data_IF_169826139315
#
_entry.id   IF_169826139315
#
_cell.length_a   1.000
_cell.length_b   1.000
_cell.length_c   1.000
_cell.angle_alpha   90.00
_cell.angle_beta   90.00
_cell.angle_gamma   90.00
#
_symmetry.space_group_name_H-M   'P 1'
#
loop_
_entity.id
_entity.type
_entity.pdbx_description
1 polymer ?
#
# COMPACT_ATOMS: atom_id res chain seq x y z
N UNK A 1 -2.89 18.34 14.13
CA UNK A 1 -1.83 17.67 13.50
C UNK A 1 -2.69 16.68 12.40
N UNK A 2 -1.95 16.47 10.89
CA UNK A 2 -2.46 15.58 10.05
C UNK A 2 -3.22 13.85 10.66
N UNK A 3 -3.31 13.30 9.67
CA UNK A 3 -3.91 12.28 9.85
C UNK A 3 -3.32 11.49 8.89
N UNK A 4 -2.58 9.88 9.35
CA UNK A 4 -1.71 8.89 8.09
C UNK A 4 -2.63 8.08 7.88
N UNK A 5 -3.11 7.85 6.93
CA UNK A 5 -3.96 6.27 6.72
C UNK A 5 -3.50 5.49 5.73
N UNK A 6 -3.18 4.34 5.55
CA UNK A 6 -2.44 3.49 5.25
C UNK A 6 -3.41 2.44 4.23
N UNK A 7 -3.66 2.29 2.75
CA UNK A 7 -4.00 1.45 2.22
C UNK A 7 -3.55 0.14 1.83
N UNK A 8 -4.08 -1.08 2.14
CA UNK A 8 -3.26 -2.30 1.82
C UNK A 8 -3.81 -3.43 1.18
N UNK A 9 -3.59 -4.39 1.07
CA UNK A 9 -3.80 -5.30 0.36
C UNK A 9 -3.26 -6.03 -0.93
N UNK A 10 -3.99 -6.84 -1.68
CA UNK A 10 -3.53 -7.78 -3.03
C UNK A 10 -3.81 -6.97 -3.80
N UNK A 11 -3.24 -7.57 -4.93
CA UNK A 11 -3.31 -6.90 -6.50
C UNK A 11 -4.82 -6.57 -7.01
N UNK A 12 -5.43 -5.91 -7.40
CA UNK A 12 -6.55 -5.21 -8.23
C UNK A 12 -7.77 -5.49 -6.95
N UNK A 13 -7.85 -4.81 -5.62
CA UNK A 13 -8.08 -4.91 -4.42
C UNK A 13 -8.59 -3.86 -4.53
N UNK A 14 -8.79 -2.76 -5.31
CA UNK A 14 -9.32 -1.50 -5.77
C UNK A 14 -8.89 -0.08 -4.96
N UNK A 15 -7.39 -0.15 -4.07
CA UNK A 15 -7.15 0.44 -3.34
C UNK A 15 -6.82 2.22 -4.04
N UNK A 16 -6.09 1.81 -5.28
CA UNK A 16 -5.99 2.84 -6.00
C UNK A 16 -7.25 4.25 -6.16
N UNK A 17 -8.64 3.15 -6.49
CA UNK A 17 -9.61 3.83 -6.77
C UNK A 17 -10.34 4.58 -5.47
N UNK A 18 -10.15 3.71 -4.50
CA UNK A 18 -10.70 4.07 -2.89
C UNK A 18 -10.01 5.22 -2.34
N UNK A 19 -8.59 5.19 -2.81
CA UNK A 19 -7.95 6.29 -2.10
C UNK A 19 -8.69 8.20 -2.96
N UNK A 20 -8.59 7.86 -4.20
CA UNK A 20 -9.05 9.23 -4.86
C UNK A 20 -10.53 9.81 -4.13
N UNK A 21 -11.30 8.47 -4.39
CA UNK A 21 -12.97 8.41 -3.92
C UNK A 21 -12.50 9.00 -2.32
N UNK A 22 -12.21 9.07 -1.31
CA UNK A 22 -11.45 9.57 0.26
C UNK A 22 -10.89 10.82 -0.19
N UNK A 23 -9.95 10.71 -0.84
CA UNK A 23 -9.61 12.31 -0.60
C UNK A 23 -10.48 13.33 -1.35
N UNK A 24 -11.45 12.49 -2.46
CA UNK A 24 -12.07 13.66 -2.63
C UNK A 24 -13.72 13.69 -1.91
N UNK A 25 -13.72 12.84 -0.87
CA UNK A 25 -14.57 13.20 0.45
C UNK A 25 -14.40 13.69 1.12
N UNK A 26 -13.04 13.73 1.59
CA UNK A 26 -11.64 14.84 2.79
C UNK A 26 -12.12 16.30 2.22
N UNK A 27 -11.86 16.40 0.59
CA UNK A 27 -11.60 17.44 -0.05
C UNK A 27 -13.50 18.37 0.76
N UNK A 28 -14.61 17.84 0.20
CA UNK A 28 -15.57 18.37 0.47
C UNK A 28 -15.99 18.22 1.75
N UNK A 29 -15.25 18.20 2.65
CA UNK A 29 -14.93 18.57 4.38
C UNK A 29 -14.08 20.03 4.68
N UNK A 30 -13.55 20.05 3.39
CA UNK A 30 -12.54 21.22 4.29
C UNK A 30 -10.97 20.64 4.31
N UNK A 31 -10.95 19.18 4.16
CA UNK A 31 -9.95 18.37 4.95
C UNK A 31 -8.81 18.59 3.48
N UNK A 32 -7.74 19.22 3.87
CA UNK A 32 -6.68 18.88 2.84
C UNK A 32 -6.06 17.12 2.97
N UNK A 33 -6.04 16.85 2.02
CA UNK A 33 -5.20 15.44 2.18
C UNK A 33 -4.67 15.24 0.94
N UNK A 34 -3.21 14.53 1.17
CA UNK A 34 -1.64 14.28 0.20
C UNK A 34 -2.31 13.03 -0.05
N UNK A 35 -2.92 12.37 -1.73
CA UNK A 35 -2.48 10.97 -2.01
C UNK A 35 -0.96 10.30 -2.87
N UNK A 36 -1.01 9.60 -2.08
CA UNK A 36 0.74 9.04 -2.31
C UNK A 36 0.82 7.52 -2.63
N UNK A 37 2.20 6.89 -2.96
CA UNK A 37 2.31 5.49 -3.03
C UNK A 37 3.63 4.79 -2.47
N UNK A 38 3.66 4.02 -1.80
CA UNK A 38 5.09 3.41 -2.19
C UNK A 38 4.91 1.75 -2.83
N UNK A 39 5.93 1.85 -3.67
CA UNK A 39 6.95 2.63 -3.66
C UNK A 39 6.62 3.92 -4.33
N UNK A 40 7.62 5.22 -4.36
CA UNK A 40 6.87 6.18 -4.82
C UNK A 40 7.20 7.89 -4.41
N UNK A 41 6.24 8.28 -3.99
CA UNK A 41 5.79 9.77 -3.64
C UNK A 41 7.36 10.48 -3.80
N UNK A 42 8.15 10.55 -4.22
CA UNK A 42 9.41 11.49 -4.42
C UNK A 42 10.26 11.22 -5.41
N UNK A 43 11.12 12.08 -6.41
CA UNK A 43 11.76 12.06 -7.58
C UNK A 43 12.70 10.59 -7.77
N UNK A 44 13.46 10.26 -6.01
CA UNK A 44 13.86 9.55 -6.44
C UNK A 44 13.04 8.24 -5.86
N UNK A 45 12.39 8.18 -5.16
CA UNK A 45 11.33 6.91 -4.73
C UNK A 45 10.38 6.54 -6.29
N UNK A 46 10.21 7.67 -6.63
CA UNK A 46 9.51 7.04 -8.45
C UNK A 46 10.72 6.33 -9.54
N UNK A 47 12.06 6.31 -9.20
CA UNK A 47 12.88 5.70 -9.86
C UNK A 47 13.33 4.55 -9.59
N UNK A 48 13.47 4.02 -8.28
CA UNK A 48 12.87 2.93 -7.72
C UNK A 48 11.60 1.86 -7.78
N UNK A 49 11.00 2.74 -8.22
CA UNK A 49 9.67 2.23 -8.68
C UNK A 49 9.71 1.09 -10.07
N UNK A 50 10.59 2.16 -10.53
CA UNK A 50 10.78 1.94 -12.41
C UNK A 50 11.69 0.64 -12.18
N UNK A 51 12.77 0.78 -10.92
CA UNK A 51 13.71 -0.44 -11.00
C UNK A 51 12.91 -1.83 -9.85
N UNK A 52 12.19 -1.52 -9.46
CA UNK A 52 11.69 -2.73 -8.70
C UNK A 52 10.31 -3.22 -9.75
N UNK A 53 9.32 -2.39 -10.45
CA UNK A 53 8.21 -2.90 -11.17
C UNK A 53 8.87 -3.48 -12.71
N UNK A 54 9.56 -2.70 -12.97
CA UNK A 54 9.94 -2.73 -14.65
C UNK A 54 10.64 -4.48 -14.46
N UNK A 55 9.86 -5.10 -15.72
CA UNK A 55 10.12 -6.30 -15.95
C UNK A 55 11.70 -5.99 -16.96
N UNK A 56 12.52 -5.24 -17.04
CA UNK A 56 13.55 -5.46 -17.82
C UNK A 56 14.68 -5.11 -16.84
N UNK A 57 14.23 -4.96 -16.00
CA UNK A 57 15.18 -5.03 -14.65
C UNK A 57 15.74 -6.38 -14.53
N UNK A 58 15.39 -7.47 -14.88
CA UNK A 58 16.23 -8.76 -14.87
C UNK A 58 15.41 -9.13 -13.58
N UNK A 59 15.94 -10.57 -13.21
CA UNK A 59 16.02 -11.06 -11.82
C UNK A 59 16.38 -9.78 -10.40
N UNK A 60 15.53 -9.25 -9.15
CA UNK A 60 15.98 -9.06 -8.47
C UNK A 60 16.26 -9.85 -7.34
N UNK A 61 17.16 -9.95 -6.80
CA UNK A 61 17.00 -10.68 -5.32
C UNK A 61 16.42 -9.84 -4.31
N UNK A 62 15.87 -11.70 -3.10
CA UNK A 62 14.61 -10.88 -2.71
C UNK A 62 15.36 -9.81 -1.22
N UNK A 63 16.49 -9.93 -1.03
CA UNK A 63 17.72 -8.87 -0.13
C UNK A 63 17.22 -7.30 -1.00
N UNK A 64 17.77 -6.96 -2.06
CA UNK A 64 17.98 -6.28 -3.02
C UNK A 64 16.70 -5.75 -3.06
N UNK A 65 15.43 -6.43 -3.53
CA UNK A 65 13.93 -5.91 -3.55
C UNK A 65 14.15 -4.95 -2.22
N UNK A 66 14.00 -5.76 -1.45
CA UNK A 66 13.90 -5.25 0.72
C UNK A 66 14.64 -3.96 0.70
N UNK A 67 15.84 -3.69 0.26
CA UNK A 67 16.28 -2.29 0.58
C UNK A 67 16.28 -1.43 -0.49
N UNK A 68 15.85 -1.65 -1.52
CA UNK A 68 15.25 -0.83 -2.72
C UNK A 68 14.03 -0.35 -2.05
N UNK A 69 13.07 -1.11 -1.85
CA UNK A 69 11.61 -0.35 -0.75
C UNK A 69 11.83 -0.03 0.43
N UNK A 70 13.09 -0.01 1.42
CA UNK A 70 13.45 0.50 2.66
C UNK A 70 13.96 2.26 1.99
N UNK A 71 14.90 2.23 1.41
CA UNK A 71 15.66 3.33 0.43
C UNK A 71 14.47 3.98 0.09
N UNK A 72 13.73 3.63 -0.68
CA UNK A 72 12.37 4.61 -1.18
C UNK A 72 11.34 5.08 -0.19
N UNK A 73 11.09 4.68 1.40
CA UNK A 73 10.23 4.26 1.75
C UNK A 73 11.18 5.83 3.14
N UNK A 74 12.28 5.55 3.23
CA UNK A 74 13.39 6.33 4.09
C UNK A 74 13.16 7.57 2.97
N UNK A 75 13.35 8.22 2.62
CA UNK A 75 13.44 9.41 1.12
C UNK A 75 12.20 9.81 1.71
N UNK A 76 11.00 9.18 1.11
CA UNK A 76 9.36 9.51 1.26
C UNK A 76 9.00 9.68 2.69
N UNK A 77 9.08 9.54 3.31
CA UNK A 77 8.55 9.87 4.58
C UNK A 77 9.21 11.56 5.51
N UNK A 78 10.38 11.62 4.94
CA UNK A 78 11.40 12.52 4.94
C UNK A 78 10.89 13.67 4.61
N UNK A 79 10.33 13.57 3.00
CA UNK A 79 10.26 14.92 2.10
C UNK A 79 9.08 14.96 2.13
N UNK A 80 8.16 13.85 1.98
CA UNK A 80 6.53 13.90 1.37
C UNK A 80 5.79 13.68 2.77
N UNK A 81 6.02 12.62 3.93
CA UNK A 81 4.69 11.77 4.41
C UNK A 81 4.87 13.12 5.74
N UNK A 82 5.93 12.96 6.59
CA UNK A 82 6.16 13.97 7.69
C UNK A 82 5.90 15.98 7.41
N UNK A 83 6.40 16.12 6.33
CA UNK A 83 5.95 17.36 6.25
C UNK A 83 4.89 17.84 6.08
N UNK A 84 3.84 17.14 5.15
CA UNK A 84 2.59 17.15 4.86
C UNK A 84 1.62 16.88 6.44
N UNK A 85 2.12 15.61 7.02
CA UNK A 85 0.87 15.84 8.30
C UNK A 85 1.48 17.12 9.63
N UNK A 86 2.87 17.64 9.28
CA UNK A 86 3.23 18.61 10.32
C UNK A 86 2.45 20.09 9.73
N UNK A 87 2.05 19.78 8.33
CA UNK A 87 1.12 21.44 7.85
C UNK A 87 -0.23 21.01 8.25
N UNK A 88 -0.70 19.78 8.86
CA UNK A 88 -1.73 19.37 9.12
C UNK A 88 -2.74 18.61 8.16
N UNK A 89 -1.90 18.49 7.03
CA UNK A 89 -2.55 17.73 5.93
C UNK A 89 -2.67 16.10 6.52
N UNK A 90 -4.07 15.54 6.03
CA UNK A 90 -4.43 14.11 6.24
C UNK A 90 -2.91 13.41 4.66
N UNK A 91 -2.78 12.39 5.40
CA UNK A 91 -1.76 11.63 4.12
C UNK A 91 -2.71 10.30 4.06
N UNK A 92 -3.22 9.96 2.59
CA UNK A 92 -3.69 8.59 2.19
C UNK A 92 -2.57 7.90 1.64
N UNK A 93 -1.41 6.97 1.34
CA UNK A 93 -0.83 5.99 1.52
C UNK A 93 -1.51 4.47 0.53
N UNK A 94 -0.93 4.17 -0.53
CA UNK A 94 -1.12 3.08 -1.41
C UNK A 94 -0.19 2.07 -0.73
N UNK A 95 0.08 1.24 -0.14
CA UNK A 95 1.12 0.74 0.63
C UNK A 95 2.10 1.48 1.76
N UNK A 96 2.91 0.86 2.60
CA UNK A 96 3.43 0.88 3.76
C UNK A 96 4.23 0.01 4.13
N UNK A 97 4.79 0.42 5.49
CA UNK A 97 5.67 -1.09 6.42
C UNK A 97 4.69 -2.21 6.27
N UNK A 98 3.65 -2.50 6.24
CA UNK A 98 2.91 -3.55 6.52
C UNK A 98 2.93 -4.42 4.88
N UNK A 99 2.76 -3.86 4.04
CA UNK A 99 3.33 -4.71 2.31
C UNK A 99 5.03 -4.82 2.53
N UNK A 100 5.46 -4.53 3.00
CA UNK A 100 7.05 -5.26 3.20
C UNK A 100 7.23 -6.27 4.08
N UNK A 101 6.12 -6.14 5.10
CA UNK A 101 6.29 -7.30 6.29
C UNK A 101 5.84 -8.32 5.44
N UNK A 102 4.57 -8.35 5.15
CA UNK A 102 3.64 -9.41 3.59
C UNK A 102 4.66 -9.91 2.72
N UNK A 103 5.38 -8.93 1.63
CA UNK A 103 5.54 -9.51 0.60
C UNK A 103 7.17 -10.09 0.83
N UNK A 104 8.15 -8.80 1.57
CA UNK A 104 9.09 -9.40 1.62
C UNK A 104 9.23 -10.53 2.95
N UNK A 105 8.89 -10.39 3.71
CA UNK A 105 8.89 -11.40 4.85
C UNK A 105 7.91 -12.61 4.65
N UNK A 106 6.61 -12.55 4.29
CA UNK A 106 5.78 -13.79 3.95
C UNK A 106 6.20 -14.38 3.14
N UNK A 107 6.05 -13.57 1.68
CA UNK A 107 6.12 -13.84 0.29
C UNK A 107 7.33 -14.20 0.13
N UNK A 108 8.71 -13.75 0.20
CA UNK A 108 9.80 -14.14 0.06
C UNK A 108 10.67 -14.77 0.97
N UNK A 109 9.75 -15.19 2.14
CA UNK A 109 10.96 -16.14 3.41
C UNK A 109 12.06 -15.11 4.40
N UNK A 110 11.88 -13.46 3.75
CA UNK A 110 12.97 -13.34 4.76
C UNK A 110 12.59 -12.85 6.44
N UNK A 111 13.59 -12.54 6.92
CA UNK A 111 13.84 -12.51 8.77
C UNK A 111 12.59 -11.05 8.76
N UNK A 112 11.70 -11.93 9.54
CA UNK A 112 10.98 -10.74 9.83
C UNK A 112 10.98 -9.85 10.70
N UNK A 113 11.76 -10.02 11.83
CA UNK A 113 12.56 -9.56 12.58
C UNK A 113 13.31 -8.00 12.26
N UNK A 114 13.83 -8.40 11.71
CA UNK A 114 15.11 -7.74 10.56
C UNK A 114 14.06 -6.83 10.00
N UNK A 115 13.38 -7.43 9.12
CA UNK A 115 12.51 -6.35 8.15
C UNK A 115 11.41 -5.20 9.37
N UNK A 116 11.17 -5.71 10.28
CA UNK A 116 10.32 -4.69 11.39
C UNK A 116 11.92 -3.95 12.04
N UNK A 117 12.90 -4.01 12.34
CA UNK A 117 13.98 -3.16 12.22
C UNK A 117 14.44 -2.07 11.39
N UNK A 118 14.48 -2.60 10.11
CA UNK A 118 14.47 -1.84 8.79
C UNK A 118 13.49 -1.13 8.32
N UNK A 119 11.67 -1.45 8.70
CA UNK A 119 10.65 -0.31 8.29
C UNK A 119 10.90 0.61 9.53
N UNK A 120 11.06 0.11 10.86
CA UNK A 120 11.47 1.26 12.10
C UNK A 120 12.50 2.27 11.37
N UNK A 121 13.42 1.58 11.20
CA UNK A 121 14.12 2.71 10.67
C UNK A 121 14.09 3.68 9.82
N UNK A 122 13.81 3.05 8.18
CA UNK A 122 13.42 3.92 7.08
C UNK A 122 12.13 4.62 7.39
N UNK A 123 11.21 4.29 8.21
CA UNK A 123 9.82 4.94 8.50
C UNK A 123 10.08 6.18 9.45
N UNK A 124 11.48 6.37 10.03
CA UNK A 124 11.46 6.92 11.58
C UNK A 124 11.03 6.56 12.76
N UNK A 125 10.43 5.56 12.69
CA UNK A 125 9.33 4.43 13.63
C UNK A 125 7.87 5.28 13.86
N UNK A 126 7.65 5.86 12.79
CA UNK A 126 6.09 6.36 12.20
C UNK A 126 5.19 5.24 11.88
N UNK A 127 4.08 5.83 12.33
CA UNK A 127 2.84 4.10 12.15
C UNK A 127 2.06 4.75 11.35
N UNK A 128 1.37 4.04 10.90
CA UNK A 128 -0.15 4.52 10.72
C UNK A 128 -1.35 4.70 11.74
N UNK A 129 -2.25 6.01 11.59
CA UNK A 129 -3.06 6.06 12.81
C UNK A 129 -4.18 4.56 12.27
N UNK A 130 -4.07 4.59 10.92
CA UNK A 130 -5.27 3.70 10.29
C UNK A 130 -5.03 3.04 9.32
N UNK A 131 -5.09 1.78 9.03
CA UNK A 131 -4.64 1.01 8.17
C UNK A 131 -6.16 0.50 7.21
N UNK A 132 -6.53 0.76 6.76
CA UNK A 132 -7.62 0.03 5.78
C UNK A 132 -7.11 -0.97 4.52
N UNK A 133 -7.02 -2.32 4.89
CA UNK A 133 -7.06 -3.25 4.52
C UNK A 133 -8.35 -4.48 3.93
N UNK A 134 -8.05 -3.85 1.92
CA UNK A 134 -8.80 -4.27 1.10
C UNK A 134 -8.42 -5.68 1.42
N UNK A 135 -9.07 -6.61 1.20
CA UNK A 135 -9.62 -8.45 1.30
C UNK A 135 -10.49 -8.85 -0.11
N UNK A 136 -9.76 -9.54 -0.32
CA UNK A 136 -10.43 -10.13 -1.11
C UNK A 136 -10.35 -11.43 -2.12
N UNK A 137 -10.97 -12.17 -2.85
CA UNK A 137 -10.30 -14.16 -3.45
C UNK A 137 -9.44 -13.38 -4.40
N UNK A 138 -8.16 -14.20 -3.97
CA UNK A 138 -6.81 -14.08 -5.27
C UNK A 138 -7.42 -13.94 -6.26
N UNK A 139 -7.73 -14.72 -7.33
CA UNK A 139 -8.52 -14.88 -8.63
C UNK A 139 -9.37 -13.72 -8.63
N UNK A 140 -10.21 -13.19 -8.23
CA UNK A 140 -10.93 -11.66 -7.85
C UNK A 140 -9.82 -10.84 -8.39
N UNK A 141 -8.85 -10.73 -7.57
CA UNK A 141 -7.67 -9.72 -7.93
C UNK A 141 -6.83 -9.71 -8.65
N UNK A 142 -6.60 -10.99 -9.28
CA UNK A 142 -5.57 -11.14 -10.62
C UNK A 142 -6.31 -10.95 -11.64
N UNK A 143 -8.02 -11.24 -11.28
CA UNK A 143 -8.34 -11.13 -12.77
C UNK A 143 -8.91 -9.60 -13.41
N UNK A 144 -9.09 -8.77 -12.25
CA UNK A 144 -9.13 -7.46 -12.34
C UNK A 144 -7.45 -6.70 -12.82
N UNK A 145 -6.55 -7.27 -11.75
CA UNK A 145 -5.58 -6.78 -12.22
C UNK A 145 -5.09 -6.92 -14.07
N UNK A 146 -5.36 -7.98 -14.30
CA UNK A 146 -4.89 -8.67 -15.82
C UNK A 146 -5.75 -7.71 -16.54
N UNK A 147 -6.89 -7.48 -16.80
CA UNK A 147 -8.24 -6.61 -17.19
C UNK A 147 -7.59 -5.10 -17.32
N UNK A 148 -7.40 -4.85 -15.96
CA UNK A 148 -6.77 -3.24 -16.02
C UNK A 148 -5.18 -3.43 -17.12
N UNK A 149 -4.64 -4.07 -16.67
CA UNK A 149 -3.15 -4.26 -17.65
C UNK A 149 -3.77 -4.30 -19.79
N UNK A 150 -4.39 -5.11 -19.65
CA UNK A 150 -5.20 -5.57 -20.89
C UNK A 150 -5.95 -3.72 -21.62
N UNK A 151 -6.00 -2.87 -20.85
CA UNK A 151 -6.76 -1.51 -21.33
C UNK A 151 -5.33 -0.72 -21.84
N UNK A 152 -4.42 -1.67 -22.25
CA UNK A 152 -3.03 -0.68 -23.04
C UNK A 152 -3.10 0.84 -22.64
N UNK A 153 -3.02 1.40 -21.51
CA UNK A 153 -2.41 2.48 -21.08
C UNK A 153 -1.30 2.04 -20.35
N UNK A 154 0.01 3.32 -20.48
CA UNK A 154 1.37 2.42 -20.13
C UNK A 154 1.52 2.51 -18.39
N UNK A 155 0.23 3.23 -17.51
CA UNK A 155 0.51 3.38 -16.53
C UNK A 155 -0.05 1.50 -15.55
N UNK A 156 -0.71 0.95 -16.52
CA UNK A 156 -1.65 0.43 -16.45
C UNK A 156 -0.95 -1.44 -16.66
N UNK A 157 0.28 -1.07 -16.91
CA UNK A 157 0.76 -2.48 -17.56
C UNK A 157 1.19 -3.16 -16.64
N UNK A 158 1.12 -4.43 -16.69
CA UNK A 158 0.98 -5.68 -15.46
C UNK A 158 2.77 -5.37 -14.90
N UNK A 159 2.80 -5.54 -13.74
CA UNK A 159 4.03 -5.02 -12.84
C UNK A 159 4.76 -6.91 -12.51
N UNK A 160 6.04 -7.01 -12.62
CA UNK A 160 6.26 -8.24 -12.13
C UNK A 160 5.70 -8.76 -10.85
N UNK A 161 4.95 -7.95 -9.76
CA UNK A 161 4.09 -8.87 -8.92
C UNK A 161 3.26 -9.19 -9.00
N UNK A 162 2.50 -8.58 -10.08
CA UNK A 162 1.45 -9.67 -10.82
C UNK A 162 1.51 -10.61 -11.21
N UNK A 163 2.87 -11.19 -11.69
CA UNK A 163 3.19 -12.36 -12.48
C UNK A 163 3.61 -13.48 -11.71
N UNK A 164 3.46 -13.29 -10.36
CA UNK A 164 3.91 -14.68 -9.34
C UNK A 164 3.14 -15.47 -9.03
N UNK A 165 3.58 -16.64 -8.71
CA UNK A 165 2.77 -17.91 -8.83
C UNK A 165 1.35 -17.58 -7.99
N UNK A 166 -0.06 -18.23 -8.15
CA UNK A 166 -1.20 -17.59 -7.27
C UNK A 166 -1.00 -17.96 -5.53
N UNK A 167 -0.08 -19.67 -5.30
CA UNK A 167 0.35 -19.37 -3.76
C UNK A 167 1.53 -18.20 -3.12
N UNK A 168 2.00 -17.59 -4.11
CA UNK A 168 2.64 -16.47 -3.84
C UNK A 168 1.62 -15.51 -3.36
N UNK A 169 0.52 -15.09 -3.92
CA UNK A 169 -0.73 -14.24 -3.86
C UNK A 169 -1.59 -14.59 -2.41
N UNK A 170 -1.49 -15.85 -2.21
CA UNK A 170 -1.88 -16.62 -1.15
C UNK A 170 -1.65 -16.42 -0.18
N UNK A 171 -0.46 -16.90 -0.01
CA UNK A 171 0.31 -16.29 1.32
C UNK A 171 0.30 -14.98 1.60
N UNK A 172 0.42 -14.05 0.43
CA UNK A 172 0.16 -12.76 0.84
C UNK A 172 -1.16 -11.88 1.27
N UNK A 173 -2.06 -12.63 0.53
CA UNK A 173 -3.78 -12.31 1.32
C UNK A 173 -3.34 -13.30 3.05
N UNK A 174 -2.95 -14.36 3.16
CA UNK A 174 -2.57 -14.80 4.35
C UNK A 174 -2.21 -13.81 5.48
N UNK A 175 -1.21 -13.18 4.81
CA UNK A 175 0.36 -12.44 6.08
C UNK A 175 -0.62 -11.31 6.36
N UNK A 176 -1.72 -10.34 5.53
CA UNK A 176 -2.28 -9.50 5.52
C UNK A 176 -3.08 -9.61 6.72
N UNK A 177 -4.02 -10.82 6.74
CA UNK A 177 -4.80 -11.38 7.90
C UNK A 177 -4.52 -11.43 8.78
N UNK A 178 -3.17 -12.05 8.80
CA UNK A 178 -2.56 -12.17 10.05
C UNK A 178 -1.83 -11.01 11.05
N UNK A 179 -1.93 -10.20 10.36
CA UNK A 179 -0.89 -8.78 10.55
C UNK A 179 -2.25 -8.39 11.58
N UNK A 180 -3.12 -8.21 10.26
CA UNK A 180 -4.50 -7.42 10.84
C UNK A 180 -4.95 -8.25 12.38
N UNK A 181 -4.88 -9.46 12.33
CA UNK A 181 -5.70 -9.69 13.81
C UNK A 181 -4.72 -9.64 14.92
N UNK A 182 -3.28 -9.49 14.85
CA UNK A 182 -2.54 -8.95 15.77
C UNK A 182 -2.86 -7.38 16.34
N UNK A 183 -3.16 -6.67 15.04
CA UNK A 183 -3.08 -5.68 15.40
C UNK A 183 -4.35 -5.04 14.97
N UNK A 184 -5.26 -5.33 15.86
CA UNK A 184 -6.68 -4.84 15.80
C UNK A 184 -6.98 -2.98 15.98
N UNK A 185 -6.22 -2.22 16.43
CA UNK A 185 -6.40 -1.20 16.95
C UNK A 185 -6.53 -0.26 15.75
N UNK A 186 -5.57 -0.82 15.10
CA UNK A 186 -5.40 0.09 13.58
C UNK A 186 -5.48 -0.38 12.41
N UNK A 187 -5.91 -1.44 12.21
CA UNK A 187 -6.47 -2.42 10.82
C UNK A 187 -8.06 -2.39 10.84
N UNK A 188 -8.21 -1.81 9.88
CA UNK A 188 -9.48 -2.38 9.12
C UNK A 188 -10.01 -3.14 7.78
N UNK A 189 -10.38 -4.42 7.96
CA UNK A 189 -10.49 -5.01 6.62
C UNK A 189 -11.68 -4.66 6.31
N UNK A 190 -11.75 -4.50 5.39
CA UNK A 190 -12.93 -3.88 3.95
C UNK A 190 -12.93 -4.98 3.05
N UNK A 191 -14.30 -5.60 2.56
CA UNK A 191 -14.54 -6.08 2.03
C UNK A 191 -13.71 -5.57 0.24
N UNK A 192 -12.86 -6.43 -0.45
CA UNK A 192 -12.57 -5.66 -1.97
C UNK A 192 -13.58 -6.26 -2.30
N UNK A 193 -14.06 -7.24 -2.50
CA UNK A 193 -14.83 -7.85 -3.50
C UNK A 193 -16.22 -7.29 -3.64
N UNK A 194 -16.56 -5.97 -2.50
CA UNK A 194 -18.03 -5.42 -2.54
C UNK A 194 -18.12 -4.71 -3.79
N UNK A 195 -18.88 -3.66 -4.47
CA UNK A 195 -19.37 -2.61 -5.37
C UNK A 195 -18.65 -1.41 -4.80
N UNK A 196 -17.94 -0.47 -5.54
CA UNK A 196 -17.00 0.31 -5.45
C UNK A 196 -17.59 1.56 -4.23
N UNK A 197 -19.12 1.69 -4.48
CA UNK A 197 -19.72 2.63 -3.96
C UNK A 197 -19.45 1.96 -2.52
N UNK A 198 -20.38 0.76 -2.35
CA UNK A 198 -20.47 -0.05 -0.78
C UNK A 198 -19.21 0.09 -0.37
N UNK A 199 -18.18 0.10 -0.43
CA UNK A 199 -16.75 0.00 0.07
C UNK A 199 -16.24 1.42 -0.20
N UNK A 200 -16.57 2.55 -0.99
CA UNK A 200 -16.37 4.23 -0.37
C UNK A 200 -17.23 4.28 0.39
N UNK A 201 -18.31 3.75 0.85
CA UNK A 201 -19.33 4.39 2.23
C UNK A 201 -18.43 3.65 3.53
N UNK A 202 -18.02 2.70 3.43
CA UNK A 202 -17.13 1.79 4.44
C UNK A 202 -15.90 2.55 5.02
N UNK A 203 -15.29 2.98 3.81
CA UNK A 203 -14.02 3.40 4.12
C UNK A 203 -14.16 5.33 4.99
N UNK A 204 -15.37 5.78 3.87
CA UNK A 204 -15.48 6.40 4.66
C UNK A 204 -15.90 6.79 6.21
N UNK A 205 -16.99 6.19 6.46
CA UNK A 205 -16.80 5.34 7.52
C UNK A 205 -15.89 5.27 8.83
N UNK A 206 -14.80 4.60 8.54
CA UNK A 206 -13.73 4.53 9.21
C UNK A 206 -12.68 5.81 9.18
N UNK A 207 -13.18 6.55 8.32
CA UNK A 207 -12.55 7.64 8.28
C UNK A 207 -12.95 8.90 9.08
N UNK A 208 -14.29 8.79 8.88
CA UNK A 208 -15.13 9.76 9.83
C UNK A 208 -15.12 9.42 11.58
N UNK A 209 -14.36 8.43 12.02
CA UNK A 209 -13.69 8.16 13.25
C UNK A 209 -12.92 8.69 13.78
N UNK A 210 -11.95 9.06 12.92
CA UNK A 210 -10.60 9.99 13.25
C UNK A 210 -10.66 11.49 13.20
N UNK A 211 -11.82 11.92 12.87
CA UNK A 211 -12.30 13.40 12.39
C UNK A 211 -12.61 13.62 14.05
#
# INVERSE_FOLDING_TARGET
MGKFVTFEGGEGSGKTTQIKLASDWLRERGISALATAEPGGTPLGRKIREILLNRQSGAIGAEAELLLFAAARAQHVRETILPALEEGQWVLCDRFTDATLVYQGVGRGLDVAFIRTLNDFSACSFKPDLTLLFDLPVEVGLTRAKKRAASGRPETAEDRFEREERIFHERIREGYLNLASKEPERFRIINGAADVESIRLEVCRHLSALL
#
